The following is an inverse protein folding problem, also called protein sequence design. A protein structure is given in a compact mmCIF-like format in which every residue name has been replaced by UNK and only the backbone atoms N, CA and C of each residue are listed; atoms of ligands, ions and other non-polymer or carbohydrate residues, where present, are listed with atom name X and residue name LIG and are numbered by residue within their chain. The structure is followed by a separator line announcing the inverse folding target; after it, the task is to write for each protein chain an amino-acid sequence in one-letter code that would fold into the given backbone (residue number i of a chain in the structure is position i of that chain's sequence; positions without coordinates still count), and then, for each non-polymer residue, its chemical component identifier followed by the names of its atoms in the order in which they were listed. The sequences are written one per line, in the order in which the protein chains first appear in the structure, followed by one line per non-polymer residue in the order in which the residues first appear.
data_IF_480399979550
#
_entry.id   IF_480399979550
#
_cell.length_a   1.000
_cell.length_b   1.000
_cell.length_c   1.000
_cell.angle_alpha   90.00
_cell.angle_beta   90.00
_cell.angle_gamma   90.00
#
_symmetry.space_group_name_H-M   'P 1'
#
loop_
_entity.id
_entity.type
_entity.pdbx_description
1 polymer ?
#
# COMPACT_ATOMS: atom_id res chain seq x y z
N UNK A 1 9.13 0.20 -41.53
CA UNK A 1 8.49 1.72 -40.56
C UNK A 1 8.29 1.25 -38.93
N UNK A 2 9.19 0.64 -38.57
CA UNK A 2 9.19 0.33 -36.87
C UNK A 2 10.54 1.08 -36.13
N UNK A 3 11.84 0.89 -36.45
CA UNK A 3 12.84 1.47 -35.75
C UNK A 3 13.85 3.17 -35.80
N UNK A 4 12.88 3.92 -35.64
CA UNK A 4 12.97 5.68 -35.42
C UNK A 4 12.70 6.06 -34.22
N UNK A 5 11.72 5.57 -33.60
CA UNK A 5 11.50 5.94 -32.18
C UNK A 5 12.81 5.79 -30.98
N UNK A 6 13.57 5.06 -31.11
CA UNK A 6 14.55 4.45 -30.13
C UNK A 6 16.02 5.09 -30.71
N UNK A 7 16.35 5.84 -31.97
CA UNK A 7 17.50 6.71 -32.45
C UNK A 7 16.89 8.04 -31.91
N UNK A 8 15.91 8.71 -31.81
CA UNK A 8 15.74 9.75 -31.34
C UNK A 8 15.53 10.04 -29.81
N UNK A 9 15.32 8.87 -29.12
CA UNK A 9 15.94 9.13 -27.60
C UNK A 9 17.03 9.12 -27.09
N UNK A 10 17.85 8.08 -27.88
CA UNK A 10 19.26 7.93 -27.79
C UNK A 10 20.46 9.20 -28.16
N UNK A 11 19.55 9.99 -29.34
CA UNK A 11 20.54 11.15 -29.31
C UNK A 11 19.87 12.26 -28.57
N UNK A 12 18.57 12.45 -27.93
CA UNK A 12 18.23 12.89 -27.50
C UNK A 12 18.83 13.00 -25.88
N UNK A 13 18.94 11.94 -25.27
CA UNK A 13 20.00 11.50 -24.23
C UNK A 13 21.60 11.95 -24.57
N UNK A 14 22.21 11.87 -25.50
CA UNK A 14 23.42 11.85 -25.47
C UNK A 14 23.29 13.83 -25.99
N UNK A 15 22.21 14.44 -26.20
CA UNK A 15 22.80 16.13 -26.20
C UNK A 15 21.79 16.45 -24.91
N UNK A 16 21.10 15.81 -23.63
CA UNK A 16 20.90 16.32 -22.43
C UNK A 16 22.14 15.80 -21.85
N UNK A 17 22.97 14.54 -21.75
CA UNK A 17 24.38 14.42 -21.31
C UNK A 17 25.53 15.57 -21.25
N UNK A 18 25.46 15.94 -23.23
CA UNK A 18 26.36 17.06 -23.19
C UNK A 18 26.10 18.53 -22.60
N UNK A 19 24.66 18.39 -22.19
CA UNK A 19 24.59 19.71 -21.89
C UNK A 19 24.54 20.08 -20.15
N UNK A 20 24.96 18.82 -19.87
CA UNK A 20 25.54 19.00 -18.43
C UNK A 20 27.03 18.15 -18.18
N UNK A 21 27.83 18.64 -18.17
CA UNK A 21 29.44 17.76 -18.17
C UNK A 21 29.60 17.70 -16.50
N UNK A 22 28.79 18.80 -15.89
CA UNK A 22 29.02 19.17 -14.12
C UNK A 22 28.39 18.04 -13.58
N UNK A 23 27.33 17.31 -14.44
CA UNK A 23 26.75 15.91 -13.46
C UNK A 23 27.40 14.67 -13.27
N UNK A 24 28.66 14.66 -14.31
CA UNK A 24 29.60 13.31 -13.88
C UNK A 24 30.36 13.31 -12.71
N UNK A 25 29.70 13.35 -11.82
CA UNK A 25 30.31 13.45 -10.51
C UNK A 25 31.07 11.98 -10.02
N UNK A 26 32.40 12.23 -10.94
CA UNK A 26 33.67 10.88 -10.13
C UNK A 26 33.27 10.53 -8.94
N UNK A 27 32.99 11.56 -7.88
CA UNK A 27 32.97 11.27 -6.55
C UNK A 27 31.61 10.36 -6.03
N UNK A 28 30.56 10.21 -6.97
CA UNK A 28 29.34 9.66 -6.55
C UNK A 28 29.30 8.22 -7.10
N UNK A 29 30.10 7.78 -8.52
CA UNK A 29 30.33 6.46 -8.69
C UNK A 29 31.56 5.79 -7.18
N UNK A 30 32.17 6.39 -6.85
CA UNK A 30 33.55 5.89 -5.96
C UNK A 30 32.94 5.88 -4.49
N UNK A 31 32.07 6.93 -4.59
CA UNK A 31 31.58 6.32 -3.15
C UNK A 31 30.08 5.21 -3.15
N UNK A 32 29.53 4.90 -4.27
CA UNK A 32 28.47 4.05 -5.15
C UNK A 32 29.39 3.16 -4.55
N UNK A 33 30.75 2.60 -4.76
CA UNK A 33 31.29 1.80 -4.68
C UNK A 33 31.57 1.19 -3.71
N UNK A 34 32.34 2.17 -2.91
CA UNK A 34 32.78 1.86 -1.89
C UNK A 34 31.56 1.36 -0.13
N UNK A 35 30.52 1.78 -1.26
CA UNK A 35 29.38 1.31 0.13
C UNK A 35 28.67 0.10 -0.74
N UNK A 36 29.01 -0.21 -2.18
CA UNK A 36 28.37 -1.67 -2.57
C UNK A 36 29.14 -2.71 -1.97
N UNK A 37 31.13 -2.08 -2.04
CA UNK A 37 31.94 -3.08 -1.33
C UNK A 37 31.79 -3.16 0.61
N UNK A 38 31.14 -2.67 1.27
CA UNK A 38 30.83 -2.73 2.59
C UNK A 38 29.50 -3.37 2.41
N UNK A 39 28.60 -3.17 1.99
CA UNK A 39 27.50 -4.26 1.60
C UNK A 39 28.02 -5.36 1.69
N UNK A 40 28.66 -5.61 0.52
CA UNK A 40 29.12 -7.27 0.53
C UNK A 40 29.67 -7.61 1.15
N UNK A 41 30.74 -6.57 1.98
CA UNK A 41 31.51 -7.41 3.04
C UNK A 41 30.56 -7.77 4.56
N UNK A 42 29.49 -7.37 4.65
CA UNK A 42 28.44 -7.12 5.47
C UNK A 42 27.42 -8.18 5.46
N UNK A 43 27.29 -8.83 4.12
CA UNK A 43 26.37 -9.96 3.94
C UNK A 43 27.27 -11.25 3.69
N UNK A 44 28.74 -11.23 3.31
CA UNK A 44 29.96 -12.59 3.55
C UNK A 44 30.03 -12.78 4.67
N UNK A 45 30.42 -11.54 6.08
CA UNK A 45 30.82 -11.62 6.86
C UNK A 45 29.96 -12.29 8.43
N UNK A 46 28.71 -12.03 7.79
CA UNK A 46 27.36 -12.26 8.48
C UNK A 46 26.39 -13.07 8.22
N UNK A 47 25.68 -13.92 8.93
CA UNK A 47 24.64 -14.80 8.43
C UNK A 47 22.95 -14.11 8.40
N UNK A 48 22.75 -13.31 9.43
CA UNK A 48 21.56 -12.03 9.09
C UNK A 48 22.26 -10.92 9.49
N UNK A 49 21.98 -9.96 7.82
CA UNK A 49 22.40 -8.37 7.85
C UNK A 49 21.01 -7.69 7.79
N UNK A 50 20.55 -7.12 8.46
CA UNK A 50 19.38 -6.17 8.82
C UNK A 50 19.96 -4.60 8.45
N UNK A 51 18.98 -4.26 7.12
CA UNK A 51 19.34 -2.91 6.53
C UNK A 51 18.22 -1.92 7.17
N UNK A 52 18.40 -1.04 8.17
CA UNK A 52 17.81 -0.78 8.88
C UNK A 52 17.49 0.93 8.83
N UNK A 53 16.86 1.88 9.47
CA UNK A 53 16.69 2.95 9.70
C UNK A 53 16.04 3.45 10.95
N UNK A 54 17.13 4.39 11.64
CA UNK A 54 16.70 4.75 13.28
C UNK A 54 15.14 5.50 13.47
N UNK A 55 15.39 5.14 14.77
CA UNK A 55 13.81 5.19 14.94
C UNK A 55 12.59 4.43 14.16
N UNK A 56 12.97 3.64 13.73
CA UNK A 56 11.52 2.73 12.35
C UNK A 56 11.39 1.57 13.70
N UNK A 57 9.50 1.69 13.88
CA UNK A 57 9.16 0.74 14.76
C UNK A 57 9.35 -1.02 13.85
N UNK A 58 9.29 -0.84 12.33
CA UNK A 58 9.39 -2.20 11.98
C UNK A 58 10.74 -2.42 12.01
N UNK A 59 11.71 -1.89 11.85
CA UNK A 59 13.46 -1.98 12.10
C UNK A 59 13.51 -2.82 13.76
N UNK A 60 12.66 -2.09 14.27
CA UNK A 60 12.53 -2.26 15.94
C UNK A 60 12.37 -3.71 16.25
N UNK A 61 11.06 -4.71 15.43
CA UNK A 61 10.00 -5.42 15.48
C UNK A 61 11.21 -6.23 14.80
N UNK A 62 11.59 -6.19 13.57
CA UNK A 62 12.83 -7.56 13.20
C UNK A 62 14.21 -7.44 14.02
N UNK A 63 14.49 -6.87 14.93
CA UNK A 63 15.47 -7.08 15.73
C UNK A 63 15.04 -7.67 16.54
N UNK A 64 13.69 -7.31 17.59
CA UNK A 64 12.91 -8.58 18.31
C UNK A 64 13.20 -10.00 18.05
N UNK A 65 12.59 -9.91 16.55
CA UNK A 65 12.16 -11.36 16.16
C UNK A 65 13.28 -11.96 15.88
N UNK A 66 14.46 -11.09 15.60
CA UNK A 66 16.08 -11.98 15.24
C UNK A 66 16.59 -12.39 16.68
N UNK A 67 16.47 -11.51 17.74
CA UNK A 67 16.96 -12.07 19.28
C UNK A 67 16.01 -13.18 19.75
N UNK A 68 15.21 -13.01 19.30
CA UNK A 68 14.10 -14.86 19.84
C UNK A 68 14.34 -15.69 19.25
N UNK A 69 14.79 -15.59 17.95
CA UNK A 69 15.28 -16.84 17.36
C UNK A 69 16.81 -16.87 17.00
N UNK A 70 17.64 -16.26 17.37
CA UNK A 70 19.39 -16.36 17.82
C UNK A 70 19.14 -17.21 19.46
N UNK A 71 18.35 -16.99 20.14
CA UNK A 71 18.19 -17.85 21.40
C UNK A 71 17.70 -19.52 21.14
N UNK A 72 17.16 -20.02 20.07
CA UNK A 72 16.76 -21.01 19.23
C UNK A 72 17.80 -21.66 18.30
N UNK A 73 18.41 -21.13 17.36
CA UNK A 73 19.40 -20.96 16.18
C UNK A 73 20.31 -19.85 16.63
N UNK A 74 21.78 -20.49 16.51
CA UNK A 74 22.64 -19.66 16.95
C UNK A 74 23.31 -18.90 15.01
N UNK A 75 23.24 -17.51 14.86
CA UNK A 75 23.93 -17.29 14.22
C UNK A 75 24.45 -15.86 14.49
N UNK A 76 25.28 -15.16 13.84
CA UNK A 76 25.66 -13.84 13.25
C UNK A 76 25.16 -13.19 13.02
N UNK A 77 24.64 -11.81 13.07
CA UNK A 77 23.72 -10.84 12.88
C UNK A 77 24.79 -9.29 13.33
N UNK A 78 24.30 -8.87 12.01
CA UNK A 78 24.70 -7.40 11.33
C UNK A 78 23.39 -6.28 11.50
N UNK A 79 23.37 -5.40 12.16
CA UNK A 79 22.44 -3.57 11.96
C UNK A 79 23.15 -2.93 11.26
N UNK A 80 22.87 -2.84 9.73
CA UNK A 80 23.06 -2.03 9.09
C UNK A 80 21.74 -0.36 9.04
N UNK A 81 22.70 0.30 9.86
CA UNK A 81 21.43 1.70 10.13
C UNK A 81 22.30 2.51 8.85
N UNK A 82 21.34 2.83 7.86
CA UNK A 82 21.77 4.06 6.30
C UNK A 82 21.24 4.89 6.51
N UNK A 83 19.92 5.19 7.68
CA UNK A 83 18.92 6.31 7.23
C UNK A 83 18.70 7.10 9.01
N UNK A 84 18.41 8.85 9.33
CA UNK A 84 18.17 9.02 10.85
C UNK A 84 19.21 8.23 11.45
N UNK A 85 20.77 7.93 11.13
CA UNK A 85 21.70 8.12 12.50
C UNK A 85 22.39 9.32 12.40
N UNK A 86 23.20 9.22 13.65
CA UNK A 86 24.57 10.63 13.36
C UNK A 86 25.52 10.74 12.89
N UNK A 87 25.83 8.71 12.14
CA UNK A 87 26.94 8.57 11.58
C UNK A 87 26.77 8.51 10.40
N UNK A 88 25.93 8.84 9.94
CA UNK A 88 26.12 8.84 7.96
C UNK A 88 25.38 10.53 7.74
N UNK A 89 26.11 10.73 6.46
CA UNK A 89 25.38 12.19 6.13
C UNK A 89 24.66 12.03 5.27
N UNK A 90 23.60 13.18 5.33
CA UNK A 90 22.34 13.06 4.26
C UNK A 90 22.81 12.62 2.53
N UNK A 91 24.25 12.89 2.11
CA UNK A 91 24.17 12.35 0.77
C UNK A 91 24.69 11.12 1.09
N UNK A 92 25.65 10.53 2.01
CA UNK A 92 25.76 8.95 2.38
C UNK A 92 24.68 8.28 2.36
N UNK A 93 23.24 8.73 2.96
CA UNK A 93 22.12 7.83 2.96
C UNK A 93 21.80 7.67 1.46
N UNK A 94 21.40 8.86 0.88
CA UNK A 94 20.63 8.64 -0.61
C UNK A 94 21.55 7.49 -1.24
N UNK A 95 23.45 7.93 -1.43
CA UNK A 95 24.38 6.77 -2.28
C UNK A 95 23.81 5.13 -1.78
N UNK A 96 23.73 4.85 0.25
CA UNK A 96 23.98 3.87 0.57
C UNK A 96 22.28 2.80 0.07
N UNK A 97 21.11 4.38 -0.22
CA UNK A 97 19.70 3.91 -0.74
C UNK A 97 19.58 3.56 -2.14
N UNK A 98 20.12 3.60 -2.45
CA UNK A 98 20.53 3.62 -4.27
C UNK A 98 21.01 2.77 -4.63
N UNK A 99 22.46 2.11 -3.67
CA UNK A 99 23.16 1.35 -3.56
C UNK A 99 21.84 -0.42 -3.27
N UNK A 100 21.41 -0.31 -2.22
CA UNK A 100 20.83 -1.47 -1.53
C UNK A 100 19.43 -1.31 -2.28
N UNK A 101 19.11 -0.79 -3.29
CA UNK A 101 17.74 -0.73 -4.44
C UNK A 101 18.35 -1.52 -5.69
N UNK A 102 19.58 -1.12 -5.87
CA UNK A 102 20.30 -1.70 -7.12
C UNK A 102 20.78 -3.29 -7.16
N UNK A 103 21.19 -3.19 -5.63
CA UNK A 103 21.63 -4.82 -5.02
C UNK A 103 20.18 -6.06 -5.11
N UNK A 104 19.16 -5.19 -4.72
CA UNK A 104 17.88 -6.06 -4.55
C UNK A 104 17.27 -6.01 -5.75
N UNK A 105 17.26 -5.19 -6.42
CA UNK A 105 15.90 -5.04 -7.70
C UNK A 105 14.90 -4.43 -7.07
N UNK A 106 14.94 -4.06 -6.56
CA UNK A 106 13.39 -3.27 -5.91
C UNK A 106 13.76 -1.83 -6.50
N UNK A 107 11.78 -1.57 -6.79
CA UNK A 107 11.88 -0.26 -7.20
C UNK A 107 11.55 0.21 -5.83
N UNK A 108 10.82 0.82 -4.78
CA UNK A 108 10.76 1.00 -3.56
C UNK A 108 11.46 0.41 -2.61
N UNK A 109 12.45 0.98 -2.20
CA UNK A 109 12.71 0.66 -0.98
C UNK A 109 12.84 1.15 1.12
N UNK A 110 11.49 0.22 1.35
CA UNK A 110 11.16 0.13 2.68
C UNK A 110 12.43 0.14 3.53
N UNK A 111 11.82 -0.13 5.00
CA UNK A 111 13.08 -0.82 5.74
C UNK A 111 12.14 -1.69 7.03
N UNK A 112 12.83 -2.35 7.31
CA UNK A 112 14.14 -2.66 7.50
C UNK A 112 13.85 -3.76 5.75
N UNK A 113 14.59 -4.15 5.52
CA UNK A 113 15.37 -4.93 4.63
C UNK A 113 16.65 -6.26 5.26
N UNK A 114 15.78 -7.23 5.03
CA UNK A 114 16.65 -8.63 5.63
C UNK A 114 17.14 -9.74 4.70
N UNK A 115 18.45 -10.11 5.22
CA UNK A 115 19.02 -10.68 4.41
C UNK A 115 19.69 -11.57 5.15
N UNK A 116 19.47 -13.08 5.01
CA UNK A 116 19.62 -14.01 5.32
C UNK A 116 20.55 -15.22 4.69
N UNK A 117 21.61 -15.83 5.12
CA UNK A 117 22.82 -16.62 4.66
C UNK A 117 23.06 -15.87 3.10
N UNK A 118 23.16 -14.61 2.79
CA UNK A 118 23.16 -14.22 1.34
C UNK A 118 21.95 -14.26 0.35
N UNK A 119 20.74 -14.33 1.00
CA UNK A 119 19.35 -14.26 0.35
C UNK A 119 18.60 -13.22 0.95
N UNK A 120 18.19 -12.43 -0.08
CA UNK A 120 17.55 -11.42 0.20
C UNK A 120 15.65 -11.89 0.68
N UNK A 121 15.39 -11.70 1.78
CA UNK A 121 14.20 -12.40 2.44
C UNK A 121 12.90 -11.66 2.39
N UNK A 122 13.36 -10.30 2.59
CA UNK A 122 12.22 -9.20 2.35
C UNK A 122 12.17 -8.18 3.79
N UNK A 123 11.31 -7.62 4.45
CA UNK A 123 10.92 -7.07 5.73
C UNK A 123 10.37 -7.67 6.46
N UNK A 124 10.62 -6.75 7.31
CA UNK A 124 9.85 -7.50 8.78
C UNK A 124 8.34 -8.45 9.02
N UNK A 125 7.99 -8.47 8.38
CA UNK A 125 6.46 -8.97 8.12
C UNK A 125 6.89 -10.60 7.11
N UNK A 126 7.46 -10.55 6.30
CA UNK A 126 8.24 -11.58 5.77
C UNK A 126 9.34 -12.64 6.36
N UNK A 127 10.10 -11.91 7.30
CA UNK A 127 10.77 -11.93 8.25
C UNK A 127 9.91 -13.33 9.43
N UNK A 128 9.02 -12.65 9.61
CA UNK A 128 8.03 -13.16 10.68
C UNK A 128 7.30 -14.36 10.46
N UNK A 129 6.72 -14.48 8.72
CA UNK A 129 6.21 -15.23 8.19
C UNK A 129 7.27 -16.70 7.76
N UNK A 130 8.09 -16.51 7.64
CA UNK A 130 9.59 -17.10 7.59
C UNK A 130 9.74 -18.05 9.04
N UNK A 131 9.96 -17.16 9.78
CA UNK A 131 10.08 -18.07 11.54
C UNK A 131 8.38 -18.75 11.56
N UNK A 132 7.42 -18.41 11.36
CA UNK A 132 6.33 -18.68 11.87
C UNK A 132 6.52 -20.06 10.69
N UNK A 133 7.20 -20.71 9.69
CA UNK A 133 6.73 -21.41 8.46
C UNK A 133 8.00 -22.49 8.91
N UNK A 134 8.89 -22.04 9.76
CA UNK A 134 10.22 -22.93 10.52
C UNK A 134 11.36 -22.97 9.34
N UNK A 135 11.07 -22.14 8.13
CA UNK A 135 11.84 -22.00 7.30
C UNK A 135 13.00 -20.92 7.70
N UNK A 136 13.01 -20.36 8.30
CA UNK A 136 14.24 -19.44 8.56
C UNK A 136 15.27 -20.48 9.46
N UNK A 137 15.18 -21.45 10.08
CA UNK A 137 15.97 -22.32 10.68
C UNK A 137 17.16 -23.19 9.20
N UNK A 138 16.18 -23.20 8.78
CA UNK A 138 16.44 -24.29 7.60
C UNK A 138 17.56 -23.39 6.21
N UNK A 139 17.65 -21.55 6.52
CA UNK A 139 18.23 -21.27 5.15
C UNK A 139 19.30 -20.52 6.31
N UNK A 140 19.73 -20.45 7.09
CA UNK A 140 20.32 -19.75 8.06
C UNK A 140 21.44 -20.83 8.11
N UNK A 141 20.96 -21.85 8.60
CA UNK A 141 21.92 -23.44 8.54
C UNK A 141 22.66 -23.92 6.97
N UNK A 142 21.61 -23.06 5.67
CA UNK A 142 22.22 -23.21 4.32
C UNK A 142 23.50 -22.62 4.60
N UNK A 143 24.03 -23.03 3.36
CA UNK A 143 25.60 -22.51 2.86
C UNK A 143 25.30 -21.45 1.90
N UNK A 144 26.16 -19.92 2.37
CA UNK A 144 26.06 -18.61 1.64
C UNK A 144 26.20 -19.21 0.03
N UNK A 145 25.54 -18.93 -1.15
CA UNK A 145 25.54 -18.85 -2.02
C UNK A 145 26.22 -17.90 -1.88
N UNK A 146 27.78 -18.49 -3.27
CA UNK A 146 28.91 -17.45 -3.68
C UNK A 146 28.34 -16.60 -4.54
N UNK A 147 28.19 -15.82 -4.10
CA UNK A 147 27.84 -14.03 -5.04
C UNK A 147 28.85 -13.63 -5.38
N UNK A 148 29.09 -13.43 -6.68
CA UNK A 148 29.73 -12.48 -7.20
C UNK A 148 30.00 -11.28 -6.60
N UNK A 149 31.43 -10.42 -6.58
CA UNK A 149 30.91 -8.54 -6.05
C UNK A 149 30.32 -8.07 -6.73
N UNK A 150 29.32 -7.22 -6.42
CA UNK A 150 28.25 -6.18 -7.05
C UNK A 150 27.18 -7.49 -7.99
N UNK A 151 26.94 -8.60 -7.87
CA UNK A 151 26.60 -9.41 -8.41
C UNK A 151 24.51 -9.13 -7.83
N UNK A 152 23.84 -9.31 -8.25
CA UNK A 152 22.24 -8.99 -7.60
C UNK A 152 22.17 -9.97 -6.97
N UNK A 153 21.59 -9.29 -5.02
CA UNK A 153 21.63 -10.46 -4.09
C UNK A 153 20.49 -11.09 -4.93
N UNK A 154 20.91 -12.81 -4.77
CA UNK A 154 19.70 -13.69 -4.72
C UNK A 154 18.35 -13.43 -4.04
N UNK A 155 17.69 -14.16 -4.51
CA UNK A 155 15.96 -13.68 -3.81
C UNK A 155 15.85 -14.94 -3.82
N UNK A 156 14.59 -15.47 -2.77
CA UNK A 156 13.77 -16.66 -3.04
C UNK A 156 12.50 -15.78 -4.19
N UNK A 157 11.89 -16.02 -5.05
CA UNK A 157 10.73 -15.96 -5.40
C UNK A 157 9.95 -16.03 -4.90
N UNK A 158 9.66 -17.37 -4.06
CA UNK A 158 9.38 -17.82 -3.07
C UNK A 158 8.77 -17.15 -1.98
N UNK A 159 10.12 -16.21 -1.07
CA UNK A 159 9.55 -15.45 0.01
C UNK A 159 9.48 -14.13 -0.21
N UNK A 160 10.16 -13.46 -1.29
CA UNK A 160 9.23 -12.66 -1.95
C UNK A 160 8.14 -12.14 -1.58
N UNK A 161 7.25 -11.29 -1.16
CA UNK A 161 5.32 -10.95 -1.18
C UNK A 161 5.51 -10.84 -2.57
N UNK A 162 5.44 -12.19 -3.22
CA UNK A 162 4.63 -11.85 -4.09
C UNK A 162 3.35 -11.09 -3.75
N UNK A 163 2.92 -10.33 -4.36
CA UNK A 163 1.43 -9.29 -3.92
C UNK A 163 0.74 -10.45 -3.88
N UNK A 164 0.36 -10.22 -2.73
CA UNK A 164 -0.04 -11.45 -1.76
C UNK A 164 -1.68 -11.27 -2.16
N UNK A 165 -1.95 -12.71 -2.82
CA UNK A 165 -3.61 -12.16 -3.54
C UNK A 165 -4.36 -11.69 -2.48
N UNK A 166 -4.97 -10.68 -3.05
CA UNK A 166 -5.92 -9.79 -2.30
C UNK A 166 -6.88 -10.75 -1.60
N UNK A 167 -6.35 -11.28 -0.12
CA UNK A 167 -7.02 -12.02 0.86
C UNK A 167 -8.77 -11.12 1.41
N UNK A 168 -9.53 -11.19 0.33
CA UNK A 168 -10.88 -10.73 0.22
C UNK A 168 -11.47 -10.61 1.93
N UNK A 169 -11.08 -11.96 2.52
CA UNK A 169 -11.25 -12.70 3.39
C UNK A 169 -10.79 -12.69 4.64
N UNK A 170 -9.58 -11.79 4.37
CA UNK A 170 -8.60 -11.44 6.08
C UNK A 170 -8.39 -10.31 6.28
N UNK A 171 -9.33 -10.06 7.13
CA UNK A 171 -9.21 -8.59 8.57
C UNK A 171 -8.18 -8.07 8.70
N UNK A 172 -7.14 -6.87 7.85
CA UNK A 172 -5.54 -6.24 8.41
C UNK A 172 -5.72 -6.40 9.65
N UNK A 173 -4.76 -6.86 10.00
CA UNK A 173 -4.23 -6.70 11.66
C UNK A 173 -3.75 -5.18 11.97
N UNK A 174 -4.48 -4.12 12.73
CA UNK A 174 -4.33 -2.58 13.44
C UNK A 174 -3.47 -3.80 14.60
N UNK A 175 -2.09 -2.94 14.37
CA UNK A 175 -1.47 -3.26 15.47
C UNK A 175 -1.48 -2.77 16.90
N UNK A 176 -1.51 -3.37 18.00
CA UNK A 176 -1.83 -2.14 19.15
C UNK A 176 -3.35 -2.19 19.66
N UNK A 177 -4.31 -2.12 18.56
CA UNK A 177 -5.86 -2.46 18.89
C UNK A 177 -5.56 -3.39 19.93
N UNK A 178 -7.13 -3.51 20.59
CA UNK A 178 -7.44 -3.77 21.91
C UNK A 178 -7.93 -5.64 21.80
N UNK A 179 -7.95 -5.71 19.99
CA UNK A 179 -8.98 -7.07 19.74
C UNK A 179 -8.16 -7.81 18.99
N UNK A 180 -7.55 -8.85 19.59
CA UNK A 180 -6.76 -10.10 18.92
C UNK A 180 -7.64 -10.52 18.41
N UNK A 181 -7.77 -10.97 17.32
CA UNK A 181 -7.84 -11.78 16.19
C UNK A 181 -9.00 -12.50 16.31
N UNK A 182 -10.45 -10.89 16.37
CA UNK A 182 -11.64 -11.27 16.26
C UNK A 182 -11.95 -11.67 14.67
N UNK A 183 -12.60 -13.16 14.64
CA UNK A 183 -12.85 -13.62 13.53
C UNK A 183 -13.84 -12.97 12.93
N UNK A 184 -14.60 -12.32 13.23
CA UNK A 184 -16.07 -12.03 12.26
C UNK A 184 -15.82 -10.70 11.64
N UNK A 185 -16.28 -11.30 10.41
CA UNK A 185 -17.05 -10.53 9.16
C UNK A 185 -17.72 -9.50 9.60
N UNK A 186 -18.54 -9.81 9.84
CA UNK A 186 -19.62 -8.72 10.86
C UNK A 186 -18.66 -7.74 11.43
N UNK A 187 -18.67 -6.19 11.22
CA UNK A 187 -17.85 -5.57 12.03
C UNK A 187 -16.59 -5.15 11.82
N UNK A 188 -16.31 -5.30 10.69
CA UNK A 188 -14.60 -5.17 10.42
C UNK A 188 -13.85 -3.74 10.87
N UNK A 189 -13.36 -3.69 11.96
CA UNK A 189 -12.77 -2.90 12.74
C UNK A 189 -11.81 -1.86 12.19
N UNK A 190 -10.95 -2.56 11.47
CA UNK A 190 -9.50 -2.42 10.73
C UNK A 190 -9.60 -2.34 9.35
N UNK A 191 -9.05 -1.23 8.29
CA UNK A 191 -9.35 -1.34 6.58
C UNK A 191 -7.56 -0.78 6.52
N UNK A 192 -7.84 -0.74 5.20
CA UNK A 192 -6.32 -0.33 4.50
C UNK A 192 -6.33 1.16 4.35
N UNK A 193 -5.79 1.85 4.82
CA UNK A 193 -6.07 3.59 4.34
C UNK A 193 -6.00 3.45 3.14
N UNK A 194 -5.61 3.38 2.00
CA UNK A 194 -5.62 4.01 0.57
C UNK A 194 -6.46 2.82 -0.08
N UNK A 195 -7.17 2.09 0.68
CA UNK A 195 -8.63 1.32 0.42
C UNK A 195 -9.74 2.23 0.52
N UNK A 196 -9.72 3.25 1.40
CA UNK A 196 -11.07 3.86 1.38
C UNK A 196 -10.56 4.88 0.63
N UNK A 197 -9.61 5.59 0.22
CA UNK A 197 -9.68 6.35 -1.13
C UNK A 197 -10.38 6.16 -2.11
N UNK A 198 -9.71 4.45 -2.68
CA UNK A 198 -10.04 3.59 -3.54
C UNK A 198 -11.67 3.70 -3.91
N UNK A 199 -12.62 3.64 -2.37
CA UNK A 199 -13.84 2.92 -1.69
C UNK A 199 -14.39 4.72 -2.57
N UNK A 200 -14.20 6.01 -1.88
CA UNK A 200 -14.36 7.36 -1.71
C UNK A 200 -14.20 7.30 -3.33
N UNK A 201 -13.16 7.33 -4.27
CA UNK A 201 -13.50 7.69 -5.45
C UNK A 201 -14.67 6.60 -6.43
N UNK A 202 -14.53 5.77 -6.31
CA UNK A 202 -15.66 4.97 -6.77
C UNK A 202 -17.09 5.54 -6.10
N UNK A 203 -17.04 6.28 -4.63
CA UNK A 203 -18.67 6.91 -4.54
C UNK A 203 -18.90 7.99 -5.58
N UNK A 204 -17.34 8.72 -5.88
CA UNK A 204 -17.76 9.93 -6.68
C UNK A 204 -18.53 9.50 -7.82
N UNK A 205 -17.57 8.45 -8.97
CA UNK A 205 -18.29 8.12 -9.76
C UNK A 205 -19.27 8.02 -10.05
N UNK A 206 -19.98 7.16 -8.79
CA UNK A 206 -21.75 6.58 -8.52
C UNK A 206 -22.58 7.71 -8.59
N UNK A 207 -21.71 8.68 -7.91
CA UNK A 207 -22.96 9.69 -7.16
C UNK A 207 -22.67 10.87 -8.36
N UNK A 208 -21.88 11.31 -8.86
CA UNK A 208 -21.14 11.89 -10.14
C UNK A 208 -22.64 10.96 -11.19
N UNK A 209 -22.43 9.83 -11.63
CA UNK A 209 -23.24 9.25 -12.41
C UNK A 209 -24.92 9.27 -12.67
N UNK A 210 -25.19 9.26 -11.17
CA UNK A 210 -26.24 9.39 -10.47
C UNK A 210 -26.86 10.78 -10.84
N UNK A 211 -26.31 11.63 -10.70
CA UNK A 211 -26.64 13.26 -11.12
C UNK A 211 -26.80 13.91 -12.51
N UNK A 212 -25.75 12.87 -13.29
CA UNK A 212 -26.12 12.78 -14.79
C UNK A 212 -26.97 12.22 -15.47
N UNK A 213 -27.61 11.28 -14.69
CA UNK A 213 -29.39 10.72 -15.25
C UNK A 213 -29.98 11.03 -14.46
N UNK A 214 -30.58 11.68 -13.51
CA UNK A 214 -31.56 11.84 -12.63
C UNK A 214 -32.11 12.77 -13.46
N UNK A 215 -31.89 13.37 -14.52
CA UNK A 215 -33.30 14.24 -15.71
C UNK A 215 -33.36 13.59 -16.96
N UNK A 216 -32.19 12.98 -17.27
CA UNK A 216 -32.82 12.21 -18.58
C UNK A 216 -33.08 10.26 -18.37
N UNK A 217 -32.66 9.52 -17.33
CA UNK A 217 -33.08 8.34 -17.06
C UNK A 217 -33.25 8.42 -15.38
N UNK A 218 -34.53 8.76 -14.84
CA UNK A 218 -34.75 8.53 -13.62
C UNK A 218 -34.64 7.29 -12.76
N UNK A 219 -35.54 6.54 -13.32
CA UNK A 219 -35.60 5.25 -13.32
C UNK A 219 -34.11 4.31 -12.76
N UNK A 220 -32.97 5.05 -14.26
CA UNK A 220 -31.58 4.54 -13.87
C UNK A 220 -31.38 4.93 -12.56
N UNK A 221 -31.42 6.22 -12.72
CA UNK A 221 -31.12 6.84 -11.67
C UNK A 221 -31.35 6.40 -9.77
N UNK A 222 -32.43 6.30 -10.15
CA UNK A 222 -33.34 5.48 -8.68
C UNK A 222 -32.63 4.36 -8.86
N UNK A 223 -32.15 3.17 -9.75
CA UNK A 223 -31.57 2.14 -9.01
C UNK A 223 -30.12 2.32 -8.72
N UNK A 224 -29.18 3.08 -9.49
CA UNK A 224 -27.81 3.91 -8.39
C UNK A 224 -28.21 4.26 -7.52
N UNK A 225 -29.13 4.40 -6.89
CA UNK A 225 -29.02 5.51 -5.22
C UNK A 225 -29.45 4.36 -4.98
N UNK A 226 -30.37 3.49 -5.09
CA UNK A 226 -30.67 2.08 -4.17
C UNK A 226 -29.47 1.38 -3.99
N UNK A 227 -29.11 0.54 -5.44
CA UNK A 227 -27.65 0.21 -5.40
C UNK A 227 -26.33 0.77 -4.25
N UNK A 228 -26.78 1.88 -3.88
CA UNK A 228 -25.35 2.83 -3.46
C UNK A 228 -26.03 2.84 -2.20
N UNK A 229 -27.22 2.75 -2.16
CA UNK A 229 -28.11 2.35 -0.67
C UNK A 229 -27.54 1.66 -0.10
N UNK A 230 -27.32 -0.15 -0.79
CA UNK A 230 -27.23 -1.30 -0.36
C UNK A 230 -26.01 -1.96 0.02
N UNK A 231 -24.68 -0.81 -0.82
CA UNK A 231 -23.90 -1.18 -0.59
C UNK A 231 -22.72 -0.61 0.52
N UNK A 232 -23.45 0.83 0.85
CA UNK A 232 -23.10 1.40 1.90
C UNK A 232 -23.26 0.89 3.09
N UNK A 233 -24.31 0.49 3.30
CA UNK A 233 -25.16 -0.87 4.28
C UNK A 233 -24.32 -1.95 4.53
N UNK A 234 -24.01 -2.34 3.48
CA UNK A 234 -22.90 -3.55 3.76
C UNK A 234 -21.67 -3.42 4.42
N UNK A 235 -20.97 -1.91 3.45
CA UNK A 235 -20.04 -1.70 3.84
C UNK A 235 -19.88 -1.12 5.32
N UNK A 236 -20.83 -0.71 5.92
CA UNK A 236 -20.75 -0.14 7.08
C UNK A 236 -21.07 -1.80 8.08
N UNK A 237 -22.01 -2.17 7.98
CA UNK A 237 -22.04 -3.69 8.50
C UNK A 237 -21.09 -4.57 8.79
N UNK A 238 -20.58 -4.97 7.36
CA UNK A 238 -19.38 -5.92 7.33
C UNK A 238 -18.32 -5.43 7.13
N UNK A 239 -18.16 -4.24 6.51
CA UNK A 239 -16.69 -4.07 6.04
C UNK A 239 -16.38 -3.98 4.55
N UNK A 240 -15.56 -3.62 3.64
CA UNK A 240 -15.04 -3.51 2.28
C UNK A 240 -15.38 -4.94 1.47
N UNK A 241 -15.07 -5.96 2.50
CA UNK A 241 -15.51 -6.96 1.70
C UNK A 241 -17.07 -7.80 2.06
N UNK A 242 -18.08 -8.04 2.00
CA UNK A 242 -18.63 -7.74 0.20
C UNK A 242 -19.83 -7.26 -0.37
N UNK A 243 -18.88 -5.59 0.29
CA UNK A 243 -19.67 -4.56 -0.43
C UNK A 243 -18.95 -4.19 -1.70
N UNK A 244 -19.68 -4.34 -2.90
CA UNK A 244 -19.48 -3.82 -3.74
C UNK A 244 -18.21 -2.89 -4.26
N UNK A 245 -18.40 -1.97 -3.63
CA UNK A 245 -17.51 -0.63 -3.74
C UNK A 245 -15.74 -0.94 -2.66
N UNK A 246 -16.28 -1.61 -1.91
CA UNK A 246 -15.13 -2.20 -1.37
C UNK A 246 -14.31 -3.40 -1.97
N UNK A 247 -14.81 -4.48 -2.47
CA UNK A 247 -14.64 -5.63 -3.23
C UNK A 247 -13.62 -5.13 -4.09
N UNK A 248 -14.26 -4.35 -5.18
CA UNK A 248 -13.98 -3.79 -6.46
C UNK A 248 -12.92 -2.66 -6.26
N UNK A 249 -12.52 -2.12 -4.96
CA UNK A 249 -11.32 -0.98 -4.50
C UNK A 249 -10.33 -2.49 -3.73
N UNK A 250 -10.33 -3.67 -3.35
CA UNK A 250 -9.68 -4.91 -2.79
C UNK A 250 -9.39 -4.86 -3.86
N UNK A 251 -9.54 -5.57 -4.79
CA UNK A 251 -9.50 -6.37 -6.30
C UNK A 251 -8.30 -5.22 -6.76
N UNK A 252 -8.62 -4.11 -7.39
CA UNK A 252 -7.79 -3.38 -8.00
C UNK A 252 -6.64 -2.69 -7.17
N UNK A 253 -6.73 -2.04 -6.00
CA UNK A 253 -6.31 -1.42 -4.63
C UNK A 253 -5.34 -2.15 -3.94
N UNK A 254 -5.28 -3.98 -4.36
CA UNK A 254 -4.43 -4.34 -3.52
C UNK A 254 -2.85 -3.94 -2.71
N UNK A 255 -2.41 -3.92 -3.93
CA UNK A 255 -0.89 -3.42 -4.23
C UNK A 255 -0.61 -2.30 -3.80
N UNK A 256 -1.65 -1.78 -3.51
CA UNK A 256 -1.43 0.10 -2.71
C UNK A 256 -2.13 0.15 -1.47
N UNK A 257 -2.74 -0.90 -0.80
CA UNK A 257 -3.47 -0.84 -0.27
C UNK A 257 -2.75 0.04 1.03
N UNK A 258 -1.75 0.31 1.74
CA UNK A 258 -1.16 1.58 2.24
C UNK A 258 -1.26 0.76 3.61
N UNK A 259 -1.11 1.90 5.57
CA UNK A 259 -1.06 1.33 6.58
C UNK A 259 -2.51 0.80 6.87
N UNK A 260 -2.71 -0.33 7.88
CA UNK A 260 -4.32 -0.52 8.20
C UNK A 260 -4.31 0.68 9.36
N UNK A 261 -5.85 1.29 9.80
CA UNK A 261 -6.42 2.27 10.09
C UNK A 261 -7.77 2.17 10.69
N UNK A 262 -7.74 2.56 11.46
CA UNK A 262 -9.17 2.04 12.08
C UNK A 262 -10.59 2.41 11.27
N UNK A 263 -11.66 1.82 10.67
CA UNK A 263 -12.73 2.03 10.40
C UNK A 263 -13.69 2.93 10.32
N UNK A 264 -13.69 3.23 11.99
CA UNK A 264 -15.16 3.97 12.91
C UNK A 264 -15.21 5.09 12.20
N UNK A 265 -13.93 5.90 12.10
CA UNK A 265 -14.18 7.28 11.54
C UNK A 265 -14.77 7.50 10.13
N UNK A 266 -14.90 6.63 9.81
CA UNK A 266 -15.68 5.90 7.65
C UNK A 266 -16.88 5.69 8.11
N UNK A 267 -17.04 5.00 9.09
CA UNK A 267 -18.04 4.69 9.19
C UNK A 267 -19.10 5.25 9.51
N UNK A 268 -18.45 6.71 10.98
CA UNK A 268 -19.75 7.81 10.77
C UNK A 268 -19.99 7.77 9.93
N UNK A 269 -18.51 8.14 8.81
CA UNK A 269 -19.11 9.38 7.61
C UNK A 269 -19.92 8.62 6.85
N UNK A 270 -19.87 7.38 6.59
CA UNK A 270 -20.98 6.73 5.97
C UNK A 270 -22.35 6.29 6.12
N UNK A 271 -22.07 6.41 7.65
CA UNK A 271 -23.38 6.52 8.59
C UNK A 271 -24.63 7.56 7.62
N UNK A 272 -23.86 8.74 7.74
CA UNK A 272 -24.43 9.94 7.60
C UNK A 272 -25.12 9.67 6.18
N UNK A 273 -24.20 9.34 5.32
CA UNK A 273 -24.89 8.99 3.69
C UNK A 273 -25.91 8.13 3.80
N UNK A 274 -26.11 7.05 4.46
CA UNK A 274 -27.21 6.13 4.82
C UNK A 274 -28.06 6.95 5.05
N UNK A 275 -27.80 7.29 6.17
CA UNK A 275 -29.32 8.44 6.65
C UNK A 275 -29.78 9.41 5.53
N UNK A 276 -28.70 10.00 5.15
CA UNK A 276 -29.41 11.35 3.88
C UNK A 276 -30.02 10.41 2.65
N UNK A 277 -29.53 9.04 2.19
CA UNK A 277 -30.24 8.87 1.08
C UNK A 277 -31.20 7.59 1.52
N UNK A 278 -31.27 7.62 2.88
CA UNK A 278 -32.85 6.87 2.90
C UNK A 278 -33.68 7.80 2.75
N UNK A 279 -33.29 8.91 3.56
CA UNK A 279 -34.12 10.21 3.44
C UNK A 279 -35.02 10.87 1.66
N UNK A 280 -33.83 10.51 1.04
CA UNK A 280 -33.91 10.15 -0.14
C UNK A 280 -34.62 9.92 -0.50
N UNK A 281 -34.84 8.13 -0.86
CA UNK A 281 -35.62 7.30 -0.47
C UNK A 281 -37.17 7.34 -0.67
N UNK A 282 -37.47 7.54 1.38
CA UNK A 282 -38.37 8.22 1.53
C UNK A 282 -38.91 9.25 0.59
N UNK A 283 -38.41 10.34 0.86
CA UNK A 283 -39.04 11.90 0.21
C UNK A 283 -39.81 11.14 -0.90
N UNK A 284 -38.68 9.97 -2.21
CA UNK A 284 -39.71 9.94 -3.18
C UNK A 284 -40.81 9.11 -3.21
N UNK A 285 -40.75 7.89 -2.53
CA UNK A 285 -42.06 6.99 -2.42
C UNK A 285 -42.87 7.44 -1.67
N UNK A 286 -42.91 8.45 -0.39
CA UNK A 286 -44.37 9.44 -0.23
C UNK A 286 -44.62 10.57 -1.23
N UNK A 287 -43.92 11.01 -2.08
CA UNK A 287 -44.35 12.06 -2.84
C UNK A 287 -44.33 11.62 -4.61
N UNK A 288 -44.24 9.98 -5.26
CA UNK A 288 -44.46 9.24 -6.44
C UNK A 288 -46.30 9.60 -6.54
N UNK A 289 -47.32 9.56 -5.73
CA UNK A 289 -48.37 9.58 -5.70
C UNK A 289 -48.82 10.25 -6.76
N UNK A 290 -48.05 11.64 -6.93
CA UNK A 290 -48.76 12.69 -7.95
C UNK A 290 -47.76 12.39 -9.45
N UNK A 291 -46.98 10.90 -9.70
CA UNK A 291 -46.67 10.78 -10.76
C UNK A 291 -45.78 11.27 -11.75
N UNK A 292 -45.77 12.41 -11.32
CA UNK A 292 -44.44 13.08 -11.83
C UNK A 292 -43.06 13.31 -10.91
N UNK A 293 -42.25 11.81 -11.33
CA UNK A 293 -40.82 11.84 -11.30
C UNK A 293 -39.60 12.98 -11.86
N UNK A 294 -39.97 14.23 -12.37
CA UNK A 294 -39.82 15.03 -13.04
C UNK A 294 -40.25 16.76 -12.20
N UNK A 295 -40.87 16.64 -10.77
CA UNK A 295 -40.79 17.49 -10.21
C UNK A 295 -39.54 18.22 -9.85
N UNK A 296 -39.25 19.29 -10.14
CA UNK A 296 -38.17 19.94 -10.04
C UNK A 296 -37.81 19.98 -8.36
N UNK A 297 -38.38 20.57 -7.55
CA UNK A 297 -38.01 20.50 -5.70
C UNK A 297 -37.36 18.90 -5.85
N UNK A 298 -38.07 18.05 -6.15
CA UNK A 298 -37.48 16.97 -6.02
C UNK A 298 -36.00 16.42 -6.28
N UNK A 299 -36.12 16.77 -7.80
CA UNK A 299 -34.64 16.61 -8.20
C UNK A 299 -33.38 17.91 -7.62
N UNK A 300 -33.77 19.17 -7.37
CA UNK A 300 -33.33 20.39 -6.58
C UNK A 300 -32.75 19.71 -5.14
N UNK A 301 -33.80 19.02 -4.31
CA UNK A 301 -33.51 18.35 -3.00
C UNK A 301 -32.28 17.37 -3.39
N UNK A 302 -32.33 15.77 -4.26
CA UNK A 302 -31.22 15.08 -4.58
C UNK A 302 -29.91 15.67 -4.72
N UNK A 303 -30.21 16.63 -5.57
CA UNK A 303 -28.80 17.36 -6.37
C UNK A 303 -28.10 18.03 -4.80
N UNK A 304 -28.81 18.74 -3.95
CA UNK A 304 -28.05 19.40 -3.05
C UNK A 304 -27.72 18.16 -1.73
N UNK A 305 -28.53 17.20 -1.69
CA UNK A 305 -27.68 16.40 -0.75
C UNK A 305 -26.56 15.60 -1.24
N UNK A 306 -26.72 15.67 -2.76
CA UNK A 306 -25.42 14.74 -3.53
C UNK A 306 -24.36 15.34 -3.35
N UNK A 307 -24.60 16.96 -3.57
CA UNK A 307 -23.27 17.77 -3.43
C UNK A 307 -22.93 17.57 -2.53
N UNK A 308 -23.25 17.61 -1.09
CA UNK A 308 -23.00 17.70 -0.25
C UNK A 308 -22.01 16.31 0.23
N UNK A 309 -22.45 14.71 -0.45
CA UNK A 309 -21.72 13.93 -0.36
C UNK A 309 -20.69 14.01 -1.55
N UNK A 310 -20.56 14.30 -2.42
CA UNK A 310 -19.44 14.70 -3.08
C UNK A 310 -18.29 15.14 -2.76
N UNK A 311 -19.06 16.48 -1.96
CA UNK A 311 -17.88 17.39 -1.67
C UNK A 311 -16.46 16.29 -0.58
N UNK A 312 -17.68 15.65 0.45
CA UNK A 312 -17.19 15.29 1.61
C UNK A 312 -16.37 14.01 1.26
N UNK A 313 -16.93 13.10 0.22
CA UNK A 313 -16.04 12.02 -1.01
C UNK A 313 -15.02 12.23 -1.51
N UNK A 314 -15.00 13.00 -1.90
CA UNK A 314 -13.55 14.21 -2.53
C UNK A 314 -12.52 14.26 -1.28
N UNK A 315 -13.11 14.71 -0.32
CA UNK A 315 -12.00 15.35 0.68
C UNK A 315 -11.16 14.25 1.31
N UNK A 316 -11.87 12.93 1.47
CA UNK A 316 -11.45 11.03 1.58
C UNK A 316 -11.04 10.73 0.50
N UNK A 317 -11.18 11.07 -0.57
CA UNK A 317 -10.50 10.46 -1.55
C UNK A 317 -8.97 11.24 -1.87
N UNK A 318 -8.74 12.90 -1.35
CA UNK A 318 -7.70 13.05 -1.69
C UNK A 318 -6.83 13.50 -0.34
N UNK A 319 -7.52 13.93 0.65
CA UNK A 319 -6.65 13.69 2.21
C UNK A 319 -6.22 12.25 2.87
N UNK A 320 -4.98 12.36 3.30
CA UNK A 320 -5.18 11.08 4.25
C UNK A 320 -5.33 11.51 5.66
N UNK A 321 -6.71 10.93 6.25
CA UNK A 321 -6.62 11.02 7.59
C UNK A 321 -6.26 9.88 8.40
#
# INVERSE_FOLDING_TARGET
MKDDATSYLLEYWQFLSALFPCLKNSNSNQALSEESALIDSKISNFDVVLVGKGGCGYCKRAKETLAAQQASTPFTLDVYLIANTKTISPAGEKVARQNIKSRLKIFDLTFPQIIVSGQYIGGADDLALLVESGKFDELVLSSKPETAPDSPIPYEGSLLSRSSKPSLFKVPKVRGAWYPDWPFYSFQWAMYSNLVRYISILHLIIMGLTLSLIDSAPNLANALIFIYFVDLCILILLGPVPSLCGTISTYFGWKLRGNATSTIPYKVVFSAYVVGLLNVMLYRCFNVEAGDFTDDKSVSYIKTRYAGFIVNSGFLAYFRL
#
